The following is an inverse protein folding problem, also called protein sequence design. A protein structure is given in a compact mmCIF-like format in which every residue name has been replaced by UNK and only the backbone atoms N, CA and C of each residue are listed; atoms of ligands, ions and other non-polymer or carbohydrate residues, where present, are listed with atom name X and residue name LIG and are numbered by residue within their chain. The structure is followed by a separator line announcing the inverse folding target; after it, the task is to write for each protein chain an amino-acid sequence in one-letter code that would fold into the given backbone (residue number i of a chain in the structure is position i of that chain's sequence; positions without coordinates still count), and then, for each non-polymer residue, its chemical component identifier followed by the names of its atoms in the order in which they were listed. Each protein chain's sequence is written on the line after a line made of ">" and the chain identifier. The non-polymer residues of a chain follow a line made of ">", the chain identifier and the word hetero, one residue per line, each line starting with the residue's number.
data_IF_546446731549
#
_entry.id   IF_546446731549
#
_cell.length_a   1.000
_cell.length_b   1.000
_cell.length_c   1.000
_cell.angle_alpha   90.00
_cell.angle_beta   90.00
_cell.angle_gamma   90.00
#
_symmetry.space_group_name_H-M   'P 1'
#
loop_
_entity.id
_entity.type
_entity.pdbx_description
1 polymer ?
#
# COMPACT_ATOMS: atom_id res chain seq x y z
N UNK A 1 21.74 4.44 -69.80
CA UNK A 1 20.37 4.86 -70.93
C UNK A 1 19.46 5.34 -70.30
N UNK A 2 18.83 6.22 -69.65
CA UNK A 2 19.49 8.03 -69.73
C UNK A 2 18.72 8.44 -68.35
N UNK A 3 19.10 9.03 -67.74
CA UNK A 3 19.81 10.74 -67.70
C UNK A 3 18.19 11.75 -68.62
N UNK A 4 18.08 12.54 -67.89
CA UNK A 4 18.44 13.38 -66.99
C UNK A 4 17.49 14.33 -66.09
N UNK A 5 17.93 15.28 -65.27
CA UNK A 5 17.84 16.56 -64.36
C UNK A 5 17.00 17.32 -64.97
N UNK A 6 16.97 18.58 -64.58
CA UNK A 6 17.51 19.45 -63.26
C UNK A 6 16.05 20.76 -63.48
N UNK A 7 16.88 21.63 -62.41
CA UNK A 7 16.22 23.20 -62.06
C UNK A 7 15.09 22.93 -60.96
N UNK A 8 14.97 23.99 -59.47
CA UNK A 8 15.38 24.88 -59.23
C UNK A 8 15.28 26.07 -59.90
N UNK A 9 14.69 27.16 -59.07
CA UNK A 9 15.42 28.22 -58.31
C UNK A 9 14.61 28.31 -57.34
N UNK A 10 15.08 30.08 -56.84
CA UNK A 10 14.98 30.47 -55.15
C UNK A 10 14.13 31.40 -54.74
N UNK A 11 14.22 31.37 -53.18
CA UNK A 11 14.14 32.76 -52.69
C UNK A 11 12.67 33.53 -52.78
N UNK A 12 12.23 34.00 -51.22
CA UNK A 12 12.53 35.07 -51.13
C UNK A 12 12.44 34.79 -48.92
N UNK A 13 13.05 36.38 -48.91
CA UNK A 13 13.09 36.10 -47.14
C UNK A 13 12.54 37.84 -46.37
N UNK A 14 11.22 37.35 -45.65
CA UNK A 14 11.61 38.40 -44.35
C UNK A 14 10.87 37.48 -43.12
N UNK A 15 10.96 37.95 -41.96
CA UNK A 15 12.05 38.71 -41.84
C UNK A 15 11.93 38.41 -39.70
N UNK A 16 12.67 38.58 -39.07
CA UNK A 16 13.10 39.06 -37.57
C UNK A 16 12.64 40.50 -36.94
N UNK A 17 12.49 40.89 -35.79
CA UNK A 17 13.45 41.00 -34.63
C UNK A 17 13.15 39.84 -33.38
N UNK A 18 13.63 39.20 -32.67
CA UNK A 18 14.69 39.57 -31.77
C UNK A 18 14.61 40.22 -30.74
N UNK A 19 14.79 39.85 -29.21
CA UNK A 19 15.20 40.26 -28.38
C UNK A 19 15.24 38.73 -27.16
N UNK A 20 16.07 38.24 -26.34
CA UNK A 20 16.46 37.41 -25.52
C UNK A 20 16.97 37.95 -23.98
N UNK A 21 17.29 37.71 -23.30
CA UNK A 21 17.16 36.05 -22.27
C UNK A 21 16.84 36.81 -21.33
N UNK A 22 16.58 35.87 -20.06
CA UNK A 22 16.88 35.25 -19.02
C UNK A 22 16.27 34.56 -17.55
N UNK A 23 17.20 34.32 -16.88
CA UNK A 23 16.64 33.32 -16.13
C UNK A 23 15.55 34.15 -14.62
N UNK A 24 14.88 33.64 -13.83
CA UNK A 24 14.92 33.73 -12.45
C UNK A 24 14.12 32.46 -11.48
N UNK A 25 15.11 32.26 -10.68
CA UNK A 25 14.42 31.65 -9.68
C UNK A 25 13.93 32.68 -8.42
N UNK A 26 13.67 32.00 -7.02
CA UNK A 26 13.35 32.41 -6.33
C UNK A 26 12.85 33.40 -6.15
N UNK A 27 11.05 33.26 -5.33
CA UNK A 27 10.64 34.25 -4.64
C UNK A 27 10.16 33.89 -3.15
N UNK A 28 10.95 33.57 -2.97
CA UNK A 28 10.84 34.16 -1.11
C UNK A 28 11.66 34.99 -0.08
N UNK A 29 10.78 36.11 0.09
CA UNK A 29 11.59 37.20 1.23
C UNK A 29 10.40 37.86 1.79
N UNK A 30 10.12 38.33 3.23
CA UNK A 30 10.31 39.52 3.87
C UNK A 30 8.90 40.17 3.34
N UNK A 31 7.99 39.95 4.26
CA UNK A 31 7.28 40.67 5.55
C UNK A 31 7.78 40.24 7.00
N UNK A 32 8.70 41.05 7.86
CA UNK A 32 8.31 42.12 8.33
C UNK A 32 8.38 42.44 9.83
N UNK A 33 9.39 42.37 10.16
CA UNK A 33 10.17 42.52 11.48
C UNK A 33 9.11 44.15 12.23
N UNK A 34 8.45 43.85 13.54
CA UNK A 34 8.18 44.99 14.56
C UNK A 34 8.61 44.37 15.69
N UNK A 35 9.38 44.85 16.81
CA UNK A 35 9.63 44.51 17.84
C UNK A 35 9.29 45.12 18.58
N UNK A 36 8.99 45.03 20.56
CA UNK A 36 8.97 45.66 21.47
C UNK A 36 7.51 46.52 21.89
N UNK A 37 7.27 46.38 23.01
CA UNK A 37 7.26 47.12 24.46
C UNK A 37 5.96 46.39 25.55
N UNK A 38 6.37 45.98 26.33
CA UNK A 38 5.86 45.57 27.39
C UNK A 38 6.69 47.06 28.89
N UNK A 39 5.36 47.22 29.74
CA UNK A 39 4.87 46.43 30.76
C UNK A 39 3.95 47.41 31.16
N UNK A 40 3.00 46.79 32.41
CA UNK A 40 2.12 47.13 33.97
C UNK A 40 1.90 46.26 34.55
N UNK A 41 1.76 46.50 35.97
CA UNK A 41 1.52 45.41 36.57
C UNK A 41 0.09 44.87 36.79
N UNK A 42 0.22 43.58 37.60
CA UNK A 42 -1.06 42.96 38.89
C UNK A 42 -1.78 43.85 39.50
N UNK A 43 -3.06 43.61 40.62
CA UNK A 43 -2.95 42.32 40.86
C UNK A 43 -4.62 42.07 41.30
N UNK A 44 -4.38 40.46 41.81
CA UNK A 44 -5.49 39.92 42.74
C UNK A 44 -6.99 39.27 42.36
N UNK A 45 -7.19 38.34 42.05
CA UNK A 45 -7.84 37.59 43.01
C UNK A 45 -7.73 35.88 42.68
N UNK A 46 -7.95 35.13 44.15
CA UNK A 46 -7.75 33.96 43.73
C UNK A 46 -8.59 33.12 44.34
N UNK A 47 -9.21 31.59 44.05
CA UNK A 47 -9.95 30.87 44.62
C UNK A 47 -9.37 29.38 44.15
N UNK A 48 -9.19 28.47 44.85
CA UNK A 48 -8.36 27.10 44.67
C UNK A 48 -9.64 26.12 44.06
N UNK A 49 -9.34 24.75 43.53
CA UNK A 49 -9.35 23.32 43.94
C UNK A 49 -8.24 22.64 43.42
N UNK A 50 -8.18 21.89 44.60
CA UNK A 50 -6.39 21.26 43.94
C UNK A 50 -7.65 19.60 43.48
N UNK A 51 -7.27 19.17 42.21
CA UNK A 51 -7.80 18.06 41.35
C UNK A 51 -6.37 17.42 41.43
N UNK A 52 -5.52 16.56 42.00
CA UNK A 52 -3.94 15.77 41.64
C UNK A 52 -4.44 14.57 40.74
N UNK A 53 -4.89 14.71 39.36
CA UNK A 53 -4.98 13.78 38.29
C UNK A 53 -2.89 13.10 38.35
N UNK A 54 -3.20 12.27 39.51
CA UNK A 54 -1.97 11.24 39.04
C UNK A 54 -2.73 9.87 38.47
N UNK A 55 -2.63 10.35 36.89
CA UNK A 55 -3.11 9.49 35.93
C UNK A 55 -2.14 8.77 35.45
N UNK A 56 -2.12 7.70 35.96
CA UNK A 56 -1.25 6.24 35.41
C UNK A 56 -1.47 5.97 33.94
N UNK A 57 -0.68 6.19 33.45
CA UNK A 57 -0.88 5.46 31.65
C UNK A 57 0.81 4.99 32.00
N UNK A 58 1.64 4.04 32.23
CA UNK A 58 2.94 3.99 32.03
C UNK A 58 2.58 2.66 30.85
N UNK A 59 3.20 3.74 29.74
CA UNK A 59 2.88 3.25 28.17
C UNK A 59 4.05 2.46 28.02
N UNK A 60 3.56 1.13 27.82
CA UNK A 60 4.43 -0.25 27.78
C UNK A 60 5.21 -0.27 26.43
N UNK A 61 6.28 0.36 26.74
CA UNK A 61 7.19 0.19 25.41
C UNK A 61 7.71 -0.91 25.44
N UNK A 62 6.73 -1.57 24.22
CA UNK A 62 7.24 -3.05 23.61
C UNK A 62 8.60 -2.66 23.24
N UNK A 63 9.54 -3.62 23.61
CA UNK A 63 11.22 -3.39 23.28
C UNK A 63 11.24 -4.41 21.92
N UNK A 64 11.60 -3.17 20.98
CA UNK A 64 11.55 -3.84 19.77
C UNK A 64 13.26 -5.01 19.61
N UNK A 65 12.61 -6.17 19.32
CA UNK A 65 13.93 -7.19 18.80
C UNK A 65 14.27 -6.57 17.22
N UNK A 66 15.58 -6.69 17.46
CA UNK A 66 16.53 -6.49 16.42
C UNK A 66 16.62 -8.05 15.20
N UNK A 67 16.01 -9.09 15.89
CA UNK A 67 16.90 -10.09 14.98
C UNK A 67 15.58 -11.42 15.22
N UNK A 68 15.58 -12.55 14.53
CA UNK A 68 14.41 -13.60 14.72
C UNK A 68 14.73 -14.43 15.09
N UNK A 69 16.25 -14.15 15.96
CA UNK A 69 16.59 -15.34 17.20
C UNK A 69 16.88 -14.68 18.22
N UNK A 70 16.52 -13.42 18.70
CA UNK A 70 16.13 -12.71 19.49
C UNK A 70 14.62 -12.44 19.72
N UNK A 71 13.67 -12.37 18.89
CA UNK A 71 12.17 -12.58 18.32
C UNK A 71 11.61 -13.84 19.04
N UNK A 72 12.64 -14.90 19.21
CA UNK A 72 11.94 -16.14 19.61
C UNK A 72 12.68 -16.53 20.73
N UNK A 73 13.90 -16.30 21.29
CA UNK A 73 14.31 -16.08 22.78
C UNK A 73 13.63 -15.13 23.71
N UNK A 74 12.88 -14.22 22.77
CA UNK A 74 11.66 -13.26 24.11
C UNK A 74 10.63 -14.27 24.24
N UNK A 75 10.31 -15.41 23.91
CA UNK A 75 8.97 -15.99 23.85
C UNK A 75 9.06 -17.08 24.95
N UNK A 76 7.82 -17.42 25.82
CA UNK A 76 7.48 -18.29 26.73
C UNK A 76 8.59 -19.52 26.32
N UNK A 77 9.47 -20.09 27.16
CA UNK A 77 10.56 -21.12 27.18
C UNK A 77 9.58 -22.56 26.53
N UNK A 78 8.22 -22.78 26.93
CA UNK A 78 7.59 -23.96 25.96
C UNK A 78 7.37 -24.01 24.79
N UNK A 79 7.40 -22.64 23.91
CA UNK A 79 7.05 -21.94 22.73
C UNK A 79 8.29 -22.18 22.00
N UNK A 80 9.25 -21.97 22.43
CA UNK A 80 10.86 -21.74 21.26
C UNK A 80 11.07 -23.12 20.88
N UNK A 81 10.81 -24.36 21.39
CA UNK A 81 11.69 -25.04 20.58
C UNK A 81 10.65 -25.36 19.38
N UNK A 82 9.33 -24.93 19.60
CA UNK A 82 8.37 -25.16 18.31
C UNK A 82 8.47 -24.37 17.59
N UNK A 83 8.90 -22.75 18.01
CA UNK A 83 9.46 -22.12 16.99
C UNK A 83 10.48 -21.81 16.07
N UNK A 84 11.54 -22.64 17.02
CA UNK A 84 12.74 -22.73 16.15
C UNK A 84 12.74 -23.46 14.78
N UNK A 85 11.68 -25.09 15.58
CA UNK A 85 11.36 -25.87 14.11
C UNK A 85 10.69 -25.46 13.46
N UNK A 86 9.73 -24.27 13.20
CA UNK A 86 9.42 -23.77 12.35
C UNK A 86 10.01 -22.92 11.49
N UNK A 87 11.20 -22.46 11.84
CA UNK A 87 12.32 -21.21 11.58
C UNK A 87 13.02 -22.45 10.97
N UNK A 88 13.31 -23.32 11.61
CA UNK A 88 14.15 -24.75 10.83
C UNK A 88 13.50 -24.84 9.29
N UNK A 89 12.34 -25.39 8.98
CA UNK A 89 11.42 -25.97 8.84
C UNK A 89 11.64 -24.69 6.97
N UNK A 90 11.36 -23.27 7.96
CA UNK A 90 11.56 -22.39 6.79
C UNK A 90 12.50 -22.35 5.89
N UNK A 91 14.03 -22.29 6.62
CA UNK A 91 14.95 -21.97 5.70
C UNK A 91 15.66 -23.08 5.10
N UNK A 92 14.99 -24.54 5.91
CA UNK A 92 15.56 -25.55 4.62
C UNK A 92 14.71 -25.33 3.21
N UNK A 93 13.78 -25.10 3.74
CA UNK A 93 12.45 -25.01 2.56
C UNK A 93 13.17 -24.12 1.52
N UNK A 94 13.39 -22.75 2.12
CA UNK A 94 13.76 -22.12 1.15
C UNK A 94 15.18 -21.26 1.42
N UNK A 95 16.16 -22.25 0.86
CA UNK A 95 17.78 -21.97 1.28
C UNK A 95 18.06 -20.20 0.94
N UNK A 96 17.71 -19.45 -0.24
CA UNK A 96 18.01 -17.81 -0.91
C UNK A 96 17.11 -17.46 -0.20
N UNK A 97 16.05 -17.28 0.80
CA UNK A 97 15.55 -16.62 1.78
C UNK A 97 16.13 -15.64 2.61
N UNK A 98 15.94 -13.91 2.29
CA UNK A 98 16.56 -13.57 3.50
C UNK A 98 15.36 -13.93 4.25
N UNK A 99 16.42 -13.88 5.97
CA UNK A 99 15.40 -13.60 7.12
C UNK A 99 15.61 -12.75 7.74
N UNK A 100 14.74 -12.29 8.39
CA UNK A 100 14.31 -10.76 8.53
C UNK A 100 13.10 -10.68 9.73
N UNK A 101 12.55 -9.20 9.94
CA UNK A 101 11.61 -8.68 11.04
C UNK A 101 10.71 -8.04 10.03
N UNK A 102 9.07 -9.14 9.95
CA UNK A 102 8.60 -7.69 9.34
C UNK A 102 6.86 -7.35 11.06
N UNK A 103 6.55 -6.63 11.05
CA UNK A 103 5.40 -6.18 11.85
C UNK A 103 5.68 -6.97 13.43
N UNK A 104 7.51 -6.87 13.39
CA UNK A 104 7.81 -7.54 15.07
C UNK A 104 7.72 -8.96 14.78
N UNK A 105 7.27 -9.22 13.90
CA UNK A 105 7.49 -11.20 13.53
C UNK A 105 8.18 -11.87 12.35
N UNK A 106 9.25 -13.05 12.75
CA UNK A 106 9.68 -13.71 11.86
C UNK A 106 9.29 -13.28 10.24
N UNK A 107 9.95 -12.98 9.56
CA UNK A 107 9.38 -12.86 8.14
C UNK A 107 10.75 -13.68 7.11
N UNK A 108 10.34 -14.08 5.92
CA UNK A 108 10.91 -14.99 5.13
C UNK A 108 10.92 -14.53 3.53
N UNK A 109 11.69 -13.32 2.88
CA UNK A 109 12.09 -12.67 2.11
C UNK A 109 12.65 -13.35 0.44
N UNK A 110 11.74 -13.39 -1.00
CA UNK A 110 12.66 -13.76 -1.62
C UNK A 110 12.57 -12.24 -2.69
N UNK A 111 13.57 -12.08 -3.33
CA UNK A 111 13.96 -10.96 -4.03
C UNK A 111 13.19 -9.38 -3.09
N UNK A 112 13.12 -9.09 -2.14
CA UNK A 112 12.24 -8.51 -1.22
C UNK A 112 10.83 -8.68 -0.79
N UNK A 113 10.50 -9.45 -1.89
CA UNK A 113 8.62 -10.15 -1.78
C UNK A 113 8.50 -11.01 -0.49
N UNK A 114 7.77 -10.94 0.35
CA UNK A 114 7.02 -12.05 1.12
C UNK A 114 6.50 -13.41 1.04
N UNK A 115 7.70 -13.83 1.54
CA UNK A 115 7.13 -15.85 0.89
C UNK A 115 6.17 -16.14 2.33
N UNK A 116 6.41 -15.80 3.37
CA UNK A 116 5.95 -16.81 4.62
C UNK A 116 6.62 -15.89 5.85
N UNK A 117 5.96 -16.00 6.47
CA UNK A 117 6.17 -15.59 8.02
C UNK A 117 5.36 -16.40 9.12
N UNK A 118 6.00 -16.47 10.26
CA UNK A 118 5.09 -16.45 11.65
C UNK A 118 5.06 -16.01 12.92
N UNK A 119 4.27 -16.24 13.81
CA UNK A 119 4.28 -15.75 15.10
C UNK A 119 3.87 -16.43 16.02
N UNK A 120 4.52 -16.38 17.08
CA UNK A 120 3.74 -17.61 18.58
C UNK A 120 3.18 -16.83 18.97
N UNK A 121 2.11 -17.15 19.93
CA UNK A 121 0.94 -16.75 20.42
C UNK A 121 1.04 -17.78 22.30
N UNK A 122 -0.08 -17.14 23.32
CA UNK A 122 0.09 -18.08 24.04
C UNK A 122 -0.40 -19.47 23.65
N UNK A 123 -0.84 -19.93 22.94
CA UNK A 123 -1.32 -21.29 22.97
C UNK A 123 -1.34 -22.18 21.71
N UNK A 124 -0.78 -20.97 20.78
CA UNK A 124 -0.54 -21.42 19.45
C UNK A 124 0.56 -20.55 18.68
N UNK A 125 0.84 -20.92 17.21
CA UNK A 125 1.88 -20.21 16.47
C UNK A 125 1.00 -20.17 15.20
N UNK A 126 1.26 -19.02 14.65
CA UNK A 126 0.40 -19.16 12.84
C UNK A 126 1.75 -18.88 12.27
N UNK A 127 1.00 -19.03 10.96
CA UNK A 127 1.44 -19.16 9.79
C UNK A 127 1.19 -17.96 8.72
N UNK A 128 1.88 -17.02 7.98
CA UNK A 128 1.15 -16.11 7.18
C UNK A 128 1.62 -15.78 5.80
N UNK A 129 1.06 -15.14 4.83
CA UNK A 129 -0.14 -15.39 4.55
C UNK A 129 -0.76 -16.54 4.41
N UNK A 130 -1.68 -16.94 4.55
CA UNK A 130 -2.80 -18.12 4.07
C UNK A 130 -3.91 -17.57 3.36
N UNK A 131 -3.22 -17.52 2.12
CA UNK A 131 -4.57 -17.44 0.54
C UNK A 131 -5.32 -18.76 0.57
N UNK A 132 -6.66 -18.31 0.03
CA UNK A 132 -7.45 -19.49 -0.12
C UNK A 132 -6.95 -20.49 -1.28
N UNK A 133 -5.91 -19.87 -2.40
CA UNK A 133 -5.54 -20.87 -2.83
C UNK A 133 -4.27 -21.90 -2.49
N UNK A 134 -4.20 -21.57 -1.35
CA UNK A 134 -2.73 -22.38 -0.37
C UNK A 134 -3.68 -23.07 0.47
N UNK A 135 -4.56 -22.47 1.35
CA UNK A 135 -5.48 -23.80 1.51
C UNK A 135 -6.52 -24.74 0.94
N UNK A 136 -6.75 -24.53 -0.26
CA UNK A 136 -7.01 -25.20 -0.96
C UNK A 136 -6.64 -26.35 -1.69
N UNK A 137 -4.71 -25.66 -2.01
CA UNK A 137 -3.99 -26.88 -2.18
C UNK A 137 -3.16 -27.50 -1.11
N UNK A 138 -3.68 -27.50 -0.02
CA UNK A 138 -3.67 -28.22 1.45
C UNK A 138 -4.68 -28.62 2.31
N UNK A 139 -5.96 -28.52 1.48
CA UNK A 139 -6.89 -29.00 2.29
C UNK A 139 -7.28 -30.00 3.48
N UNK A 140 -6.80 -30.95 3.02
CA UNK A 140 -7.21 -32.27 3.96
C UNK A 140 -5.46 -32.59 4.83
N UNK A 141 -4.73 -31.95 4.54
CA UNK A 141 -3.72 -31.87 5.67
C UNK A 141 -3.56 -30.28 6.45
N UNK A 142 -4.60 -29.24 6.32
CA UNK A 142 -5.07 -28.01 6.89
C UNK A 142 -6.49 -28.59 7.46
N UNK A 143 -7.44 -29.91 7.21
CA UNK A 143 -8.74 -30.13 8.12
C UNK A 143 -8.57 -29.74 9.55
N UNK A 144 -7.40 -30.88 10.23
CA UNK A 144 -7.13 -30.65 11.85
C UNK A 144 -7.00 -28.99 12.56
N UNK A 145 -6.38 -27.76 11.68
CA UNK A 145 -6.10 -27.18 12.50
C UNK A 145 -7.22 -25.69 12.21
N UNK A 146 -7.16 -25.00 13.22
CA UNK A 146 -8.30 -23.37 13.13
C UNK A 146 -7.31 -22.70 11.64
N UNK A 147 -8.19 -22.11 11.29
CA UNK A 147 -8.29 -21.19 10.33
C UNK A 147 -8.98 -19.95 10.30
N UNK A 148 -8.49 -18.92 10.19
CA UNK A 148 -9.31 -17.84 9.83
C UNK A 148 -8.64 -17.06 8.65
N UNK A 149 -9.54 -16.19 8.41
CA UNK A 149 -9.34 -15.29 7.14
C UNK A 149 -7.72 -14.90 6.55
N UNK A 150 -6.58 -15.13 5.70
CA UNK A 150 -5.15 -14.78 6.34
C UNK A 150 -4.08 -15.59 6.79
N UNK A 151 -4.80 -16.73 8.09
CA UNK A 151 -3.90 -17.16 9.04
C UNK A 151 -4.45 -18.56 9.03
N UNK A 152 -3.43 -19.23 9.09
CA UNK A 152 -3.25 -20.78 9.73
C UNK A 152 -2.95 -20.33 11.06
N UNK A 153 -3.33 -21.14 12.09
CA UNK A 153 -3.17 -21.36 13.05
C UNK A 153 -2.82 -22.95 13.82
N UNK A 154 -1.67 -23.05 14.51
CA UNK A 154 -1.25 -24.61 14.93
C UNK A 154 -0.70 -24.52 16.21
N UNK A 155 -1.73 -25.32 17.16
CA UNK A 155 -1.28 -25.62 18.38
C UNK A 155 0.16 -25.48 19.03
N UNK A 156 0.46 -25.02 20.23
CA UNK A 156 1.76 -25.45 20.83
C UNK A 156 1.57 -26.74 21.57
N UNK A 157 0.68 -27.26 21.96
CA UNK A 157 0.64 -28.86 22.43
C UNK A 157 0.73 -29.73 21.30
N UNK A 158 0.56 -29.49 20.41
CA UNK A 158 1.30 -30.27 19.33
C UNK A 158 2.57 -30.84 18.39
N UNK A 159 2.90 -31.48 18.21
CA UNK A 159 4.24 -31.72 17.42
C UNK A 159 4.34 -30.71 16.08
N UNK A 160 5.41 -30.14 15.81
CA UNK A 160 4.79 -29.11 14.93
C UNK A 160 5.13 -30.09 13.40
N UNK A 161 3.92 -29.51 12.33
CA UNK A 161 4.06 -30.43 10.93
C UNK A 161 5.25 -30.11 10.20
N UNK A 162 6.26 -30.28 10.60
CA UNK A 162 7.33 -29.48 9.43
C UNK A 162 7.72 -29.73 8.11
N UNK A 163 7.36 -31.19 8.03
CA UNK A 163 6.71 -31.50 6.13
C UNK A 163 5.73 -31.04 5.71
N UNK A 164 4.73 -30.50 6.17
CA UNK A 164 3.52 -29.54 5.85
C UNK A 164 3.81 -28.06 5.91
N UNK A 165 5.06 -27.11 6.74
CA UNK A 165 5.42 -26.51 6.93
C UNK A 165 6.83 -26.06 5.51
N UNK A 166 7.67 -26.98 5.65
CA UNK A 166 8.21 -27.08 4.39
C UNK A 166 7.57 -27.00 3.21
N UNK A 167 6.55 -27.71 2.98
CA UNK A 167 5.48 -28.12 1.70
C UNK A 167 5.09 -26.26 1.29
N UNK A 168 4.14 -25.63 2.46
CA UNK A 168 3.80 -24.71 2.49
C UNK A 168 4.41 -23.68 1.53
N UNK A 169 5.82 -23.34 2.08
CA UNK A 169 6.76 -22.50 2.01
C UNK A 169 7.54 -22.90 0.54
N UNK A 170 7.36 -24.05 0.32
CA UNK A 170 7.84 -23.54 -1.32
C UNK A 170 6.97 -23.89 -1.97
N UNK A 171 5.87 -24.04 -2.00
CA UNK A 171 4.21 -23.59 -2.65
C UNK A 171 4.02 -22.17 -2.58
N UNK A 172 4.14 -21.47 -1.34
CA UNK A 172 4.18 -19.98 -1.59
C UNK A 172 5.50 -19.25 -2.43
N UNK A 173 6.69 -19.78 -2.39
CA UNK A 173 7.78 -19.55 -3.30
C UNK A 173 7.79 -19.53 -4.64
N UNK A 174 6.78 -20.79 -5.21
CA UNK A 174 6.27 -21.17 -6.30
C UNK A 174 5.44 -20.16 -7.02
N UNK A 175 4.18 -19.62 -5.80
CA UNK A 175 3.32 -18.83 -6.26
C UNK A 175 3.88 -17.77 -6.81
N UNK A 176 4.78 -17.11 -5.86
CA UNK A 176 5.59 -16.03 -6.03
C UNK A 176 7.04 -15.86 -7.22
N UNK A 177 7.33 -17.22 -7.30
CA UNK A 177 7.96 -16.99 -8.93
C UNK A 177 7.33 -17.20 -10.12
N UNK A 178 6.31 -17.85 -9.74
CA UNK A 178 5.40 -17.86 -10.72
C UNK A 178 4.47 -16.77 -11.12
N UNK A 179 4.15 -15.99 -9.91
CA UNK A 179 3.33 -14.46 -10.37
C UNK A 179 4.37 -13.72 -11.00
N UNK A 180 5.91 -13.16 -10.21
CA UNK A 180 6.97 -12.55 -10.61
C UNK A 180 6.98 -13.41 -12.29
N UNK A 181 7.31 -14.17 -12.52
CA UNK A 181 7.42 -14.92 -14.00
C UNK A 181 6.00 -14.22 -14.83
N UNK A 182 4.78 -14.76 -14.67
CA UNK A 182 4.15 -14.12 -15.04
C UNK A 182 3.63 -12.33 -14.85
N UNK A 183 3.96 -11.91 -14.31
CA UNK A 183 4.33 -10.40 -14.12
C UNK A 183 5.59 -9.73 -14.10
N UNK A 184 6.34 -10.34 -15.28
CA UNK A 184 8.27 -10.03 -15.46
C UNK A 184 8.06 -8.65 -15.85
N UNK A 185 8.02 -7.64 -15.12
CA UNK A 185 7.27 -6.34 -15.33
C UNK A 185 5.92 -6.40 -16.03
N UNK A 186 4.63 -6.11 -14.95
CA UNK A 186 3.52 -5.44 -16.11
C UNK A 186 3.95 -4.34 -16.99
N UNK A 187 4.48 -4.66 -18.39
CA UNK A 187 5.11 -3.98 -19.30
C UNK A 187 4.53 -2.65 -19.56
N UNK A 188 3.91 -2.45 -19.48
CA UNK A 188 3.10 -1.10 -20.09
C UNK A 188 3.51 0.42 -19.76
N UNK A 189 4.63 0.35 -18.56
CA UNK A 189 5.31 1.49 -17.94
C UNK A 189 4.06 2.53 -16.98
N UNK A 190 3.80 3.49 -17.69
CA UNK A 190 2.49 4.41 -17.03
C UNK A 190 1.31 4.28 -18.23
N UNK A 191 1.50 4.17 -19.25
CA UNK A 191 0.36 3.73 -20.29
C UNK A 191 -0.24 2.79 -20.15
N UNK A 192 0.29 1.44 -20.38
CA UNK A 192 -0.61 0.30 -20.26
C UNK A 192 -0.79 0.06 -18.66
N UNK A 193 -0.58 0.76 -17.23
CA UNK A 193 -1.17 0.64 -16.56
C UNK A 193 -2.30 1.15 -16.84
N UNK A 194 -2.58 2.25 -16.82
CA UNK A 194 -3.71 2.90 -16.94
C UNK A 194 -4.80 2.64 -18.27
N UNK A 195 -4.04 1.95 -19.21
CA UNK A 195 -4.69 1.02 -20.29
C UNK A 195 -5.80 -0.56 -19.77
N UNK A 196 -4.75 -0.99 -18.62
CA UNK A 196 -4.89 -2.22 -17.89
C UNK A 196 -6.41 -1.43 -16.59
N UNK A 197 -6.21 -0.40 -16.40
CA UNK A 197 -7.14 0.12 -15.54
C UNK A 197 -8.56 0.52 -16.12
N UNK A 198 -8.14 0.68 -17.45
CA UNK A 198 -9.40 1.28 -18.75
C UNK A 198 -9.86 0.13 -18.93
N UNK A 199 -9.58 -1.14 -19.22
CA UNK A 199 -10.06 -2.90 -19.86
C UNK A 199 -11.23 -3.03 -18.16
N UNK A 200 -10.18 -2.91 -17.28
CA UNK A 200 -11.38 -3.63 -16.22
C UNK A 200 -12.66 -2.46 -15.92
N UNK A 201 -12.15 -1.21 -15.83
CA UNK A 201 -13.60 -0.03 -15.84
C UNK A 201 -14.52 0.05 -16.51
N UNK A 202 -14.21 -0.46 -18.03
CA UNK A 202 -15.08 -0.23 -18.81
C UNK A 202 -15.96 -1.83 -18.93
N UNK A 203 -16.19 -2.80 -18.18
CA UNK A 203 -16.72 -3.89 -17.76
C UNK A 203 -17.67 -3.22 -16.29
N UNK A 204 -18.02 -2.12 -15.70
CA UNK A 204 -18.16 -1.40 -14.46
C UNK A 204 -19.53 -0.28 -15.38
N UNK A 205 -20.39 -0.97 -15.03
CA UNK A 205 -22.12 -0.19 -15.68
C UNK A 205 -21.88 1.42 -15.20
N UNK A 206 -22.22 2.01 -16.72
CA UNK A 206 -22.10 3.70 -16.24
C UNK A 206 -20.92 4.34 -15.95
N UNK A 207 -19.38 3.70 -15.55
CA UNK A 207 -18.00 4.39 -15.22
C UNK A 207 -17.52 4.99 -16.48
N UNK A 208 -17.11 6.17 -16.09
CA UNK A 208 -16.37 6.85 -17.32
C UNK A 208 -15.14 7.72 -16.10
N UNK A 209 -14.37 7.66 -17.56
CA UNK A 209 -12.42 8.67 -17.02
C UNK A 209 -12.95 10.35 -17.33
N UNK A 210 -12.01 10.76 -16.88
CA UNK A 210 -11.80 12.07 -16.51
C UNK A 210 -10.75 12.48 -16.10
N UNK A 211 -9.61 13.50 -16.81
CA UNK A 211 -8.57 13.93 -16.11
C UNK A 211 -9.06 15.14 -15.33
N UNK A 212 -8.33 14.75 -14.23
CA UNK A 212 -9.11 15.36 -12.69
C UNK A 212 -7.32 15.92 -12.48
N UNK A 213 -7.12 16.88 -11.96
CA UNK A 213 -5.36 17.46 -11.90
C UNK A 213 -4.31 16.74 -12.18
N UNK A 214 -4.67 16.62 -13.84
CA UNK A 214 -3.50 15.96 -14.33
C UNK A 214 -3.30 14.91 -14.74
N UNK A 215 -4.18 13.69 -13.64
CA UNK A 215 -4.32 12.17 -14.20
C UNK A 215 -5.58 11.74 -14.18
N UNK A 216 -5.52 10.52 -15.05
CA UNK A 216 -7.01 9.94 -14.67
C UNK A 216 -7.74 9.25 -13.73
N UNK A 217 -8.62 9.57 -13.25
CA UNK A 217 -10.11 9.58 -12.52
C UNK A 217 -11.14 9.14 -13.03
N UNK A 218 -12.00 8.11 -12.31
CA UNK A 218 -12.74 7.17 -12.44
C UNK A 218 -13.67 7.42 -11.64
N UNK A 219 -14.98 7.72 -12.52
CA UNK A 219 -16.49 8.67 -12.24
C UNK A 219 -17.50 7.33 -12.31
N UNK A 220 -18.48 7.05 -11.70
CA UNK A 220 -19.89 6.07 -11.57
C UNK A 220 -20.71 6.40 -12.40
N UNK A 221 -21.01 7.94 -12.37
CA UNK A 221 -22.07 7.87 -13.70
C UNK A 221 -21.85 10.05 -13.33
N UNK A 222 -22.58 10.41 -14.76
CA UNK A 222 -22.06 11.83 -14.70
C UNK A 222 -23.33 12.60 -13.52
N UNK A 223 -22.29 13.42 -12.82
CA UNK A 223 -22.68 13.81 -11.30
C UNK A 223 -22.53 13.39 -9.90
N UNK A 224 -21.84 12.17 -10.35
CA UNK A 224 -21.65 11.20 -9.24
C UNK A 224 -19.87 11.75 -9.12
N UNK A 225 -19.72 10.88 -7.70
CA UNK A 225 -17.88 11.09 -7.08
C UNK A 225 -17.51 10.42 -7.81
N UNK A 226 -15.69 10.39 -7.74
CA UNK A 226 -15.10 9.77 -8.49
C UNK A 226 -14.25 8.84 -7.09
N UNK A 227 -14.18 7.61 -7.95
CA UNK A 227 -14.00 5.81 -7.23
C UNK A 227 -12.72 5.34 -7.52
N UNK A 228 -11.72 5.66 -8.50
CA UNK A 228 -10.33 5.34 -8.45
C UNK A 228 -9.66 6.78 -9.07
N UNK A 229 -8.48 6.73 -8.17
CA UNK A 229 -7.53 7.80 -8.86
C UNK A 229 -5.92 7.80 -9.45
N UNK A 230 -5.73 7.28 -10.28
CA UNK A 230 -4.36 6.86 -10.40
C UNK A 230 -3.15 7.92 -10.06
N UNK A 231 -1.99 7.87 -9.36
CA UNK A 231 -1.28 8.47 -9.16
C UNK A 231 -0.04 7.49 -9.57
N UNK A 232 1.17 8.86 -9.80
CA UNK A 232 2.67 8.40 -10.24
C UNK A 232 3.89 8.48 -8.56
N UNK A 233 3.22 9.79 -7.62
CA UNK A 233 4.47 10.32 -6.99
C UNK A 233 3.93 10.02 -5.60
N UNK A 234 4.05 8.89 -4.56
CA UNK A 234 3.79 8.91 -3.82
C UNK A 234 5.35 8.88 -2.88
N UNK A 235 6.09 8.93 -3.62
CA UNK A 235 7.65 8.89 -2.80
C UNK A 235 8.75 8.82 -3.63
N UNK A 236 8.88 9.73 -5.10
CA UNK A 236 9.38 10.36 -6.02
C UNK A 236 10.13 8.56 -6.46
N UNK A 237 9.63 7.32 -6.07
CA UNK A 237 10.44 6.33 -6.59
C UNK A 237 9.48 5.61 -7.91
N UNK A 238 9.22 6.33 -8.53
CA UNK A 238 8.48 6.09 -9.97
C UNK A 238 7.39 4.96 -10.14
N UNK A 239 6.79 4.55 -8.46
CA UNK A 239 5.95 3.80 -8.43
C UNK A 239 4.17 4.08 -8.75
N UNK A 240 3.76 3.46 -9.75
CA UNK A 240 2.60 3.23 -10.40
C UNK A 240 1.03 2.89 -9.18
N UNK A 241 0.50 3.91 -9.00
CA UNK A 241 -0.57 3.08 -7.84
C UNK A 241 -2.01 3.75 -8.66
N UNK A 242 -3.00 2.82 -8.23
CA UNK A 242 -4.70 3.90 -7.99
C UNK A 242 -4.85 3.47 -6.23
N UNK A 243 -5.51 4.80 -6.42
CA UNK A 243 -6.09 5.06 -5.26
C UNK A 243 -7.93 5.19 -5.30
N UNK A 244 -8.10 4.16 -4.29
CA UNK A 244 -10.05 3.75 -4.14
C UNK A 244 -10.07 4.31 -2.44
N UNK A 245 -11.68 4.63 -2.55
CA UNK A 245 -11.78 4.70 -1.11
C UNK A 245 -12.10 2.66 -0.92
N UNK A 246 -12.14 2.50 0.79
CA UNK A 246 -12.60 1.30 1.15
C UNK A 246 -13.53 1.11 2.02
N UNK A 247 -14.53 -0.14 2.46
CA UNK A 247 -15.23 0.11 3.27
C UNK A 247 -14.51 0.49 4.72
N UNK A 248 -15.35 1.67 5.25
CA UNK A 248 -14.88 2.33 7.29
C UNK A 248 -14.24 0.92 8.13
N UNK A 249 -13.38 1.14 8.63
CA UNK A 249 -12.14 0.15 9.23
C UNK A 249 -11.51 -0.78 8.28
N UNK A 250 -11.58 -1.11 7.17
CA UNK A 250 -10.57 -1.67 6.23
C UNK A 250 -9.56 -1.67 5.84
N UNK A 251 -9.47 0.19 5.69
CA UNK A 251 -8.58 0.58 5.29
C UNK A 251 -7.07 0.23 5.88
N UNK A 252 -6.95 0.34 7.52
CA UNK A 252 -6.11 -0.06 8.33
C UNK A 252 -5.36 -1.44 8.44
N UNK A 253 -6.67 -2.03 8.36
CA UNK A 253 -6.53 -3.92 8.23
C UNK A 253 -6.08 -4.11 7.08
N UNK A 254 -6.41 -3.42 5.83
CA UNK A 254 -5.47 -3.93 4.34
C UNK A 254 -4.23 -3.62 4.44
N UNK A 255 -3.50 -2.37 4.87
CA UNK A 255 -2.52 -1.83 5.14
C UNK A 255 -1.33 -2.76 6.20
N UNK A 256 -1.98 -3.32 7.04
CA UNK A 256 -1.75 -4.00 8.27
C UNK A 256 -1.32 -5.61 7.78
N UNK A 257 -1.92 -5.99 6.60
CA UNK A 257 -2.05 -7.09 6.02
C UNK A 257 -1.20 -7.74 4.98
N UNK A 258 -1.28 -6.59 4.33
CA UNK A 258 -0.46 -6.51 3.06
C UNK A 258 0.14 -4.84 2.60
N UNK A 259 1.32 -4.41 3.23
CA UNK A 259 2.07 -3.67 2.82
C UNK A 259 2.85 -3.30 1.74
N UNK A 260 3.29 -4.32 1.05
CA UNK A 260 3.64 -3.75 -0.11
C UNK A 260 2.88 -4.08 -1.19
N UNK A 261 1.79 -3.97 -1.03
CA UNK A 261 0.62 -4.00 -2.01
C UNK A 261 -0.29 -2.59 -1.49
N UNK A 262 -0.34 -2.66 -0.17
CA UNK A 262 -1.31 -1.05 0.24
C UNK A 262 -0.75 -0.01 0.62
N UNK A 263 -1.07 1.17 1.18
CA UNK A 263 -0.60 2.30 1.75
C UNK A 263 -1.23 3.31 1.89
N UNK A 264 -1.01 4.51 2.67
CA UNK A 264 -2.03 5.44 3.27
C UNK A 264 -1.98 6.54 1.88
N UNK A 265 -2.46 7.22 0.84
CA UNK A 265 -2.56 7.99 0.18
C UNK A 265 -2.19 9.44 0.72
N UNK A 266 -1.40 10.42 0.33
CA UNK A 266 -1.60 11.37 1.31
C UNK A 266 -3.07 12.30 0.53
N UNK A 267 -3.23 13.17 1.50
CA UNK A 267 -4.53 13.97 1.08
C UNK A 267 -5.71 13.09 1.24
N UNK A 268 -6.15 11.72 0.72
CA UNK A 268 -7.68 11.05 0.35
C UNK A 268 -7.43 10.18 1.70
N UNK A 269 -6.51 9.62 2.32
CA UNK A 269 -6.20 8.62 3.13
C UNK A 269 -6.84 8.94 4.65
N UNK A 270 -7.01 10.32 4.97
CA UNK A 270 -7.46 10.33 6.01
C UNK A 270 -9.11 10.54 5.78
N UNK A 271 -9.52 10.28 4.56
CA UNK A 271 -11.20 9.87 4.01
C UNK A 271 -11.54 8.89 3.56
N UNK A 272 -10.60 7.72 4.30
CA UNK A 272 -11.18 6.46 3.91
C UNK A 272 -10.35 5.71 2.25
N UNK A 273 -9.70 6.37 2.07
CA UNK A 273 -9.15 5.91 0.83
C UNK A 273 -7.52 5.23 0.92
N UNK A 274 -7.53 3.69 0.13
CA UNK A 274 -6.24 3.28 -0.01
C UNK A 274 -5.12 3.32 -1.26
N UNK A 275 -4.15 3.34 -0.98
CA UNK A 275 -3.71 3.65 -2.07
C UNK A 275 -2.91 2.27 -2.92
N UNK A 276 -2.90 1.64 -4.02
CA UNK A 276 -2.73 0.13 -4.19
C UNK A 276 -1.64 0.15 -5.46
N UNK A 277 -0.35 -0.39 -4.96
CA UNK A 277 0.43 -0.35 -5.83
C UNK A 277 0.45 -1.27 -7.63
N UNK A 278 0.20 -0.86 -8.16
CA UNK A 278 -0.27 -1.74 -9.57
C UNK A 278 0.92 -2.92 -10.23
N UNK A 279 1.85 -2.71 -9.35
CA UNK A 279 3.05 -3.84 -10.26
C UNK A 279 2.71 -4.94 -9.36
N UNK A 280 1.93 -4.63 -7.87
CA UNK A 280 1.59 -5.73 -6.49
C UNK A 280 0.51 -6.68 -6.74
N UNK A 281 -0.74 -5.99 -7.83
CA UNK A 281 -2.04 -6.81 -6.93
C UNK A 281 -2.09 -6.96 -8.80
N UNK A 282 -2.93 -8.15 -8.43
CA UNK A 282 -3.58 -8.53 -9.70
C UNK A 282 -4.66 -8.71 -10.17
N UNK A 283 -5.07 -9.20 -10.99
CA UNK A 283 -6.47 -7.97 -12.32
C UNK A 283 -7.45 -8.61 -11.54
N UNK A 284 -8.05 -9.84 -11.44
CA UNK A 284 -9.00 -10.05 -10.42
C UNK A 284 -9.19 -9.10 -8.67
N UNK A 285 -7.87 -9.50 -8.47
CA UNK A 285 -8.52 -8.46 -6.77
C UNK A 285 -7.95 -6.62 -7.51
N UNK A 286 -7.80 -6.51 -8.50
CA UNK A 286 -7.65 -4.62 -9.00
C UNK A 286 -9.39 -4.87 -9.15
N UNK A 287 -9.76 -5.60 -9.67
CA UNK A 287 -11.63 -5.52 -9.77
C UNK A 287 -11.99 -5.48 -9.49
N UNK A 288 -12.23 -6.14 -8.40
CA UNK A 288 -13.23 -6.63 -6.79
C UNK A 288 -12.93 -5.23 -6.32
N UNK A 289 -11.79 -4.44 -6.23
CA UNK A 289 -11.76 -3.63 -5.29
C UNK A 289 -12.29 -2.42 -6.00
N UNK A 290 -12.10 -2.11 -7.31
CA UNK A 290 -12.60 -0.78 -8.37
C UNK A 290 -14.39 -1.45 -8.47
N UNK A 291 -14.86 -2.77 -7.85
CA UNK A 291 -16.32 -3.18 -7.93
C UNK A 291 -17.15 -2.18 -6.69
N UNK A 292 -16.33 -2.69 -5.76
CA UNK A 292 -16.48 -2.12 -4.60
C UNK A 292 -16.32 -0.56 -4.06
N UNK A 293 -15.36 -0.03 -4.64
CA UNK A 293 -14.98 1.54 -4.53
C UNK A 293 -16.46 2.18 -5.38
N UNK A 294 -16.30 1.34 -6.63
CA UNK A 294 -18.00 1.83 -7.30
C UNK A 294 -18.99 1.86 -6.54
N UNK A 295 -19.00 0.83 -5.73
CA UNK A 295 -20.37 0.62 -5.20
C UNK A 295 -20.50 1.72 -3.68
N UNK A 296 -19.38 2.34 -3.28
CA UNK A 296 -19.47 2.91 -2.43
C UNK A 296 -19.30 4.14 -2.76
N UNK A 297 -18.87 4.61 -3.69
CA UNK A 297 -19.34 6.04 -4.26
C UNK A 297 -20.71 6.26 -4.74
N UNK A 298 -21.16 5.06 -4.97
CA UNK A 298 -22.46 4.86 -5.41
C UNK A 298 -23.63 4.97 -4.97
N UNK A 299 -23.68 4.80 -3.52
CA UNK A 299 -24.34 4.61 -2.67
C UNK A 299 -24.70 6.03 -1.74
N UNK A 300 -23.42 6.80 -2.46
CA UNK A 300 -23.87 8.15 -1.57
C UNK A 300 -24.65 9.29 -1.94
N UNK A 301 -25.20 9.08 -1.31
CA UNK A 301 -26.53 11.12 -1.73
C UNK A 301 -25.51 12.02 -3.11
N UNK A 302 -26.13 12.36 -3.90
CA UNK A 302 -25.81 13.36 -4.98
C UNK A 302 -26.00 14.70 -3.85
N UNK A 303 -24.50 15.48 -3.97
CA UNK A 303 -24.37 16.64 -3.27
C UNK A 303 -25.75 17.76 -3.87
N UNK A 304 -26.23 18.02 -3.27
CA UNK A 304 -27.19 19.20 -3.29
C UNK A 304 -26.41 20.68 -4.34
N UNK A 305 -27.20 20.96 -5.54
CA UNK A 305 -26.63 22.10 -6.22
C UNK A 305 -26.69 23.33 -5.23
N UNK A 306 -26.05 23.87 -5.23
CA UNK A 306 -25.71 25.47 -4.59
C UNK A 306 -26.24 26.12 -5.72
N UNK A 307 -27.54 26.78 -5.25
CA UNK A 307 -27.93 27.79 -6.53
C UNK A 307 -26.98 28.63 -7.15
N UNK A 308 -26.58 28.77 -8.55
CA UNK A 308 -25.15 29.82 -8.96
C UNK A 308 -26.32 31.15 -8.56
N UNK A 309 -25.34 31.89 -7.78
CA UNK A 309 -25.66 33.30 -7.71
C UNK A 309 -25.83 34.37 -8.97
N UNK A 310 -26.96 35.32 -9.16
CA UNK A 310 -27.24 35.81 -10.15
C UNK A 310 -26.30 37.35 -9.88
#
# INVERSE_FOLDING_TARGET
>A
MQSEQHTRDRSRRVGLPSTAPSDRLDRYANLGSASSLAPFLNPTIGFGCAHNVRSMTAKRSRKRVASVREYVASKPKESRASLEAVRRAILKALPNAQEGLAYQMPAYTLNGVGVLYFAGWKSHYSLYPASDALVEAFAKELAPYERSKGTLKFPLSEPVPVRLIERIAKFRARQLTTRDAATGRRKGGREGQVDRIRRICAALPSAFEKMSHGTPCFFVEQGKGCFAMFSEHHRDDGRLSLWVPVADGLQPLMIEESPDIYFYPRYVGAGGWVGILLDQIADDALESHLREARRIIASKRKPARKPRGM
#
